data_IF_169565206638
#
_entry.id   IF_169565206638
#
_cell.length_a   1.000
_cell.length_b   1.000
_cell.length_c   1.000
_cell.angle_alpha   90.00
_cell.angle_beta   90.00
_cell.angle_gamma   90.00
#
_symmetry.space_group_name_H-M   'P 1'
#
loop_
_entity.id
_entity.type
_entity.pdbx_description
1 polymer ?
#
# COMPACT_ATOMS: atom_id res chain seq x y z
N UNK A 1 -10.62 -15.53 -6.75
CA UNK A 1 -11.45 -15.10 -5.43
C UNK A 1 -11.40 -13.65 -5.89
N UNK A 2 -12.02 -12.33 -4.96
CA UNK A 2 -11.79 -11.23 -4.52
C UNK A 2 -10.77 -11.02 -3.71
N UNK A 3 -10.41 -9.41 -3.94
CA UNK A 3 -9.69 -8.85 -2.18
C UNK A 3 -11.25 -7.84 -1.74
N UNK A 4 -10.80 -7.62 -0.73
CA UNK A 4 -11.45 -6.61 0.03
C UNK A 4 -10.68 -5.30 0.81
N UNK A 5 -10.95 -4.20 0.46
CA UNK A 5 -9.99 -3.32 0.99
C UNK A 5 -11.20 -2.64 1.96
N UNK A 6 -10.72 -2.05 3.05
CA UNK A 6 -11.97 -1.45 4.15
C UNK A 6 -10.88 -0.16 4.47
N UNK A 7 -11.70 1.05 4.02
CA UNK A 7 -11.36 2.34 4.29
C UNK A 7 -11.65 2.51 5.54
N UNK A 8 -10.34 2.55 6.89
CA UNK A 8 -11.22 3.68 8.07
C UNK A 8 -10.17 4.95 8.07
N UNK A 9 -11.04 6.10 7.78
CA UNK A 9 -10.60 7.54 7.55
C UNK A 9 -10.72 8.15 9.25
N UNK A 10 -9.55 7.67 9.98
CA UNK A 10 -9.88 8.42 11.17
C UNK A 10 -8.25 8.66 11.53
N UNK A 11 -7.47 9.64 12.00
CA UNK A 11 -6.36 9.68 12.34
C UNK A 11 -6.24 10.70 13.79
N UNK A 12 -5.23 10.57 14.67
CA UNK A 12 -5.22 10.95 15.53
C UNK A 12 -4.83 12.52 15.36
N UNK A 13 -3.82 12.90 14.01
CA UNK A 13 -2.66 13.57 13.83
C UNK A 13 -2.79 13.47 11.90
N UNK A 14 -2.97 14.41 11.30
CA UNK A 14 -2.70 14.10 9.57
C UNK A 14 -0.96 14.57 9.58
N UNK A 15 -0.35 13.72 9.03
CA UNK A 15 0.96 13.92 9.10
C UNK A 15 0.91 14.64 7.58
N UNK A 16 2.30 15.41 7.35
CA UNK A 16 2.46 16.44 6.50
C UNK A 16 2.35 16.63 5.50
N UNK A 17 2.97 15.23 4.49
CA UNK A 17 2.81 14.99 3.64
C UNK A 17 1.76 13.53 3.11
N UNK A 18 1.33 13.57 3.95
CA UNK A 18 -0.34 12.66 3.76
C UNK A 18 -1.33 13.39 3.13
N UNK A 19 -1.58 12.47 1.78
CA UNK A 19 -3.12 13.03 1.05
C UNK A 19 -4.03 12.11 0.84
N UNK A 20 -3.71 11.12 1.76
CA UNK A 20 -5.30 10.16 2.00
C UNK A 20 -5.98 10.87 2.18
N UNK A 21 -7.69 10.42 2.11
CA UNK A 21 -8.63 10.64 2.53
C UNK A 21 -8.68 10.22 4.37
N UNK A 22 -8.00 11.30 5.12
CA UNK A 22 -8.45 11.15 6.35
C UNK A 22 -8.59 12.23 7.40
N UNK A 23 -9.18 12.34 8.32
CA UNK A 23 -10.10 12.74 9.49
C UNK A 23 -9.30 13.05 10.47
N UNK A 24 -8.61 13.97 11.10
CA UNK A 24 -8.26 13.87 12.71
C UNK A 24 -9.44 14.11 13.37
N UNK A 25 -9.68 13.48 14.86
CA UNK A 25 -10.68 14.46 15.69
C UNK A 25 -11.86 14.06 15.64
N UNK A 26 -12.38 13.13 14.64
CA UNK A 26 -13.90 12.33 14.69
C UNK A 26 -14.12 11.00 14.62
N UNK A 27 -13.15 10.61 15.69
CA UNK A 27 -13.35 9.40 16.65
C UNK A 27 -14.89 9.09 17.40
N UNK A 28 -15.47 10.61 17.88
CA UNK A 28 -17.16 10.46 17.97
C UNK A 28 -17.91 9.86 16.92
N UNK A 29 -17.60 10.09 15.77
CA UNK A 29 -18.38 9.30 14.52
C UNK A 29 -17.80 8.02 14.29
N UNK A 30 -16.94 7.74 14.58
CA UNK A 30 -16.48 5.96 14.18
C UNK A 30 -17.82 5.15 14.43
N UNK A 31 -18.43 4.77 15.33
CA UNK A 31 -19.50 4.06 15.18
C UNK A 31 -20.46 3.88 14.27
N UNK A 32 -20.73 5.02 13.87
CA UNK A 32 -21.83 5.51 13.02
C UNK A 32 -21.15 4.98 11.12
N UNK A 33 -20.24 5.74 11.71
CA UNK A 33 -18.55 5.36 10.33
C UNK A 33 -18.75 3.38 10.08
N UNK A 34 -18.66 2.63 11.75
CA UNK A 34 -19.01 1.11 11.41
C UNK A 34 -19.86 0.84 11.39
N UNK A 35 -21.24 1.76 11.39
CA UNK A 35 -22.52 1.06 10.73
C UNK A 35 -22.70 1.17 9.52
N UNK A 36 -22.87 2.48 8.93
CA UNK A 36 -22.31 2.93 7.60
C UNK A 36 -21.53 1.50 6.79
N UNK A 37 -20.29 1.01 7.49
CA UNK A 37 -19.45 0.02 6.46
C UNK A 37 -19.90 -1.30 6.64
N UNK A 38 -21.27 -2.01 7.48
CA UNK A 38 -21.88 -2.82 8.14
C UNK A 38 -23.05 -2.59 6.43
N UNK A 39 -24.03 -1.38 6.70
CA UNK A 39 -24.54 -1.41 5.63
C UNK A 39 -24.49 -1.84 3.93
N UNK A 40 -23.36 -0.93 3.95
CA UNK A 40 -22.40 -0.97 2.79
C UNK A 40 -21.84 -3.12 2.32
N UNK A 41 -21.46 -2.98 3.03
CA UNK A 41 -20.93 -4.89 3.07
C UNK A 41 -21.81 -5.62 2.51
N UNK A 42 -23.21 -5.26 3.40
CA UNK A 42 -24.44 -6.30 2.87
C UNK A 42 -25.01 -6.47 1.39
N UNK A 43 -24.22 -5.29 0.41
CA UNK A 43 -24.72 -5.36 -0.95
C UNK A 43 -23.66 -6.36 -1.49
N UNK A 44 -22.36 -6.97 -1.24
CA UNK A 44 -21.64 -7.80 -1.46
C UNK A 44 -21.71 -9.36 -0.54
N UNK A 45 -22.78 -9.50 0.02
CA UNK A 45 -23.03 -10.87 0.97
C UNK A 45 -22.69 -12.51 0.06
N UNK A 46 -21.86 -13.03 0.58
CA UNK A 46 -21.69 -14.28 -0.35
C UNK A 46 -20.52 -14.33 -1.04
N UNK A 47 -20.10 -12.69 -1.58
CA UNK A 47 -18.58 -12.85 -2.89
C UNK A 47 -17.61 -13.64 -1.43
N UNK A 48 -16.46 -14.00 -2.39
CA UNK A 48 -15.74 -15.00 -1.73
C UNK A 48 -14.09 -14.67 -2.31
N UNK A 49 -13.43 -14.09 -0.65
CA UNK A 49 -12.54 -13.48 -0.30
C UNK A 49 -11.32 -14.50 0.03
N UNK A 50 -9.99 -14.23 -0.37
CA UNK A 50 -8.78 -14.51 -0.16
C UNK A 50 -8.08 -13.56 0.47
N UNK A 51 -7.80 -12.08 0.02
CA UNK A 51 -7.14 -11.22 1.11
C UNK A 51 -8.49 -10.37 1.58
N UNK A 52 -8.12 -9.78 3.24
CA UNK A 52 -8.65 -8.50 3.05
C UNK A 52 -7.69 -7.15 3.88
N UNK A 53 -7.72 -6.10 3.50
CA UNK A 53 -7.16 -5.41 3.82
C UNK A 53 -7.67 -4.39 4.63
N UNK A 54 -7.51 -3.72 5.68
CA UNK A 54 -7.82 -2.25 6.28
C UNK A 54 -6.88 -1.90 6.63
N UNK A 55 -6.52 -0.36 5.64
CA UNK A 55 -5.87 0.95 6.02
C UNK A 55 -6.50 1.44 5.85
N UNK A 56 -5.65 3.21 5.32
CA UNK A 56 -6.19 4.55 5.06
C UNK A 56 -5.76 5.41 6.51
N UNK A 57 -6.55 5.67 6.74
CA UNK A 57 -5.95 6.60 8.23
C UNK A 57 -5.64 5.33 9.48
N UNK A 58 -4.92 5.50 10.32
CA UNK A 58 -4.63 3.91 11.08
C UNK A 58 -5.57 3.24 11.33
N UNK A 59 -6.24 1.84 11.29
CA UNK A 59 -7.14 1.53 11.71
C UNK A 59 -7.06 1.48 13.34
N UNK A 60 -5.59 1.16 13.85
CA UNK A 60 -5.42 1.41 14.62
C UNK A 60 -5.80 2.32 16.10
N UNK A 61 -6.66 3.56 15.48
CA UNK A 61 -7.10 4.37 16.03
C UNK A 61 -8.48 3.88 16.69
N UNK A 62 -8.96 2.52 16.28
CA UNK A 62 -9.88 2.00 17.02
C UNK A 62 -10.12 1.57 17.93
N UNK A 63 -11.50 1.67 18.30
CA UNK A 63 -11.27 0.49 20.14
C UNK A 63 -11.47 -0.53 19.35
N UNK A 64 -11.09 -1.40 20.83
CA UNK A 64 -11.00 -2.97 20.72
C UNK A 64 -12.54 -2.96 20.40
N UNK A 65 -13.61 -2.47 20.52
CA UNK A 65 -15.40 -2.92 20.14
C UNK A 65 -15.35 -3.01 19.02
N UNK A 66 -14.80 -1.88 18.57
CA UNK A 66 -15.00 -1.47 16.81
C UNK A 66 -13.99 -2.44 15.81
N UNK A 67 -13.41 -2.83 16.48
CA UNK A 67 -11.79 -3.29 15.62
C UNK A 67 -12.73 -5.36 15.96
N UNK A 68 -13.17 -5.34 16.64
CA UNK A 68 -14.37 -6.61 16.68
C UNK A 68 -15.41 -6.21 15.91
N UNK A 69 -16.10 -5.25 15.73
CA UNK A 69 -17.42 -4.97 14.74
C UNK A 69 -17.07 -5.24 13.53
N UNK A 70 -15.65 -4.65 13.19
CA UNK A 70 -15.41 -4.25 11.71
C UNK A 70 -14.62 -5.87 11.07
N UNK A 71 -13.68 -6.50 12.00
CA UNK A 71 -13.69 -7.83 11.69
C UNK A 71 -14.58 -9.08 11.58
N UNK A 72 -15.68 -9.00 12.42
CA UNK A 72 -17.01 -9.88 12.63
C UNK A 72 -17.38 -9.59 11.13
N UNK A 73 -17.83 -8.09 10.58
CA UNK A 73 -19.06 -8.27 9.62
C UNK A 73 -18.28 -8.83 8.40
N UNK A 74 -16.60 -8.94 8.54
CA UNK A 74 -15.72 -9.56 7.33
C UNK A 74 -16.28 -11.05 7.02
N UNK A 75 -16.22 -11.73 8.58
CA UNK A 75 -16.90 -12.94 8.55
C UNK A 75 -18.31 -13.42 8.44
N UNK A 76 -18.99 -12.44 8.70
CA UNK A 76 -20.91 -12.81 8.46
C UNK A 76 -21.00 -12.38 7.26
N UNK A 77 -20.37 -11.37 6.65
CA UNK A 77 -21.18 -11.09 5.43
C UNK A 77 -20.71 -11.53 4.42
N UNK A 78 -18.87 -12.15 3.98
CA UNK A 78 -18.46 -12.51 2.96
C UNK A 78 -17.96 -14.39 3.64
N UNK A 79 -17.64 -14.98 2.22
CA UNK A 79 -17.20 -16.58 2.59
C UNK A 79 -15.77 -16.54 2.07
N UNK A 80 -15.02 -16.00 3.29
CA UNK A 80 -13.29 -16.02 3.85
C UNK A 80 -12.82 -17.04 3.75
N UNK A 81 -11.72 -17.00 2.68
CA UNK A 81 -10.76 -18.55 2.54
C UNK A 81 -10.60 -18.64 3.35
N UNK A 82 -10.04 -20.31 4.24
CA UNK A 82 -9.67 -20.89 5.64
C UNK A 82 -7.82 -19.89 5.23
N UNK A 83 -7.12 -19.61 4.41
CA UNK A 83 -5.72 -19.15 3.87
C UNK A 83 -6.11 -17.61 3.93
N UNK A 84 -6.64 -16.95 4.05
CA UNK A 84 -6.98 -15.66 3.48
C UNK A 84 -5.84 -14.39 4.22
N UNK A 85 -5.11 -13.84 3.48
CA UNK A 85 -4.62 -13.16 4.23
C UNK A 85 -4.86 -11.82 4.66
N UNK A 86 -4.64 -11.34 6.08
CA UNK A 86 -6.24 -10.17 6.61
C UNK A 86 -4.93 -9.13 7.26
N UNK A 87 -5.01 -8.44 6.39
CA UNK A 87 -3.93 -7.15 7.00
C UNK A 87 -5.00 -6.20 7.53
N UNK A 88 -4.24 -5.69 8.61
CA UNK A 88 -4.53 -4.21 9.16
C UNK A 88 -3.30 -3.23 9.20
N UNK A 89 -3.76 -2.20 8.87
CA UNK A 89 -2.43 -0.75 9.31
C UNK A 89 -2.33 -0.45 10.64
N UNK A 90 -1.45 -0.25 10.89
CA UNK A 90 -1.30 0.30 12.44
C UNK A 90 0.07 1.39 12.56
N UNK A 91 -0.51 2.31 13.48
CA UNK A 91 0.69 3.30 13.90
C UNK A 91 1.71 3.08 15.14
N UNK A 92 3.23 3.21 15.22
CA UNK A 92 3.84 3.53 16.65
C UNK A 92 2.68 4.37 17.69
N UNK A 93 2.63 3.55 18.51
CA UNK A 93 1.96 4.60 19.83
C UNK A 93 0.35 4.24 19.70
N UNK A 94 -0.17 3.83 18.78
CA UNK A 94 -1.51 3.68 18.77
C UNK A 94 -2.29 2.51 19.00
N UNK A 95 -1.29 1.76 19.60
CA UNK A 95 -1.80 0.17 19.50
C UNK A 95 -1.54 0.06 21.23
N UNK A 96 -2.42 -1.07 21.69
CA UNK A 96 -2.00 -1.22 23.47
C UNK A 96 -2.57 -3.00 22.93
N UNK A 97 -2.35 -3.45 24.35
CA UNK A 97 -2.29 -5.12 24.30
C UNK A 97 -4.06 -5.46 24.09
N UNK A 98 -4.99 -4.65 24.16
CA UNK A 98 -6.75 -4.67 24.18
C UNK A 98 -6.54 -4.92 22.21
N UNK A 99 -6.01 -4.33 22.06
CA UNK A 99 -6.41 -3.48 20.55
C UNK A 99 -5.94 -5.11 19.34
N UNK A 100 -4.52 -5.29 20.33
CA UNK A 100 -3.69 -6.07 19.55
C UNK A 100 -4.49 -7.96 19.98
N UNK A 101 -4.56 -7.72 21.06
CA UNK A 101 -6.05 -9.40 21.25
C UNK A 101 -7.00 -9.13 20.23
N UNK A 102 -7.94 -7.96 20.77
CA UNK A 102 -8.96 -8.05 19.10
C UNK A 102 -8.80 -8.01 17.83
N UNK A 103 -7.66 -7.42 17.03
CA UNK A 103 -7.35 -7.86 15.96
C UNK A 103 -6.79 -9.32 16.02
N UNK A 104 -5.96 -10.02 17.20
CA UNK A 104 -5.91 -11.61 16.57
C UNK A 104 -7.18 -12.20 16.79
N UNK A 105 -7.79 -11.85 17.58
CA UNK A 105 -8.97 -12.89 17.81
C UNK A 105 -10.22 -12.40 16.58
N UNK A 106 -10.16 -11.40 15.86
CA UNK A 106 -10.69 -10.91 14.73
C UNK A 106 -10.16 -11.99 13.48
N UNK A 107 -9.43 -12.28 13.57
CA UNK A 107 -8.40 -13.55 12.52
C UNK A 107 -7.28 -12.22 11.84
N UNK A 108 -6.66 -11.16 12.45
CA UNK A 108 -5.96 -10.64 11.65
C UNK A 108 -4.56 -11.05 11.70
N UNK A 109 -4.28 -11.41 10.52
CA UNK A 109 -2.60 -12.22 10.85
C UNK A 109 -1.18 -11.37 9.86
N UNK A 110 -1.94 -10.49 9.90
CA UNK A 110 -0.77 -9.67 8.96
C UNK A 110 -1.06 -8.33 9.48
N UNK A 111 0.12 -7.69 9.78
CA UNK A 111 0.26 -5.91 10.14
C UNK A 111 1.03 -5.51 9.28
N UNK A 112 0.89 -3.73 8.97
CA UNK A 112 1.67 -2.98 8.56
C UNK A 112 1.75 -2.05 9.50
N UNK A 113 3.03 -1.70 10.04
CA UNK A 113 3.10 -0.59 10.89
C UNK A 113 3.91 0.73 10.18
N UNK A 114 3.37 2.22 9.79
CA UNK A 114 4.25 3.15 9.23
C UNK A 114 5.00 3.78 10.03
N UNK A 115 5.92 3.35 10.17
CA UNK A 115 7.47 3.84 11.30
C UNK A 115 8.25 5.11 10.54
N UNK A 116 8.16 4.98 8.83
CA UNK A 116 8.79 5.68 8.04
C UNK A 116 10.21 6.46 8.27
N UNK A 117 10.70 6.36 9.23
CA UNK A 117 12.13 6.14 10.38
C UNK A 117 12.72 6.25 11.27
N UNK A 118 13.57 5.42 11.75
CA UNK A 118 14.19 5.45 12.78
C UNK A 118 15.22 6.77 13.52
N UNK A 119 15.01 7.57 12.55
CA UNK A 119 15.59 8.93 12.92
C UNK A 119 14.72 9.96 13.03
N UNK A 120 14.64 10.20 14.22
CA UNK A 120 13.54 11.63 15.38
C UNK A 120 13.60 12.82 14.72
N UNK A 121 14.42 13.49 14.02
CA UNK A 121 14.15 14.38 13.35
C UNK A 121 13.70 14.15 12.14
N UNK A 122 13.86 13.23 11.08
CA UNK A 122 13.25 12.85 10.14
C UNK A 122 11.35 12.65 10.40
N UNK A 123 11.09 12.05 11.44
CA UNK A 123 10.40 12.16 11.74
C UNK A 123 9.29 13.19 12.39
N UNK A 124 9.98 14.38 13.27
CA UNK A 124 9.43 15.24 13.36
C UNK A 124 9.11 16.19 12.36
N UNK A 125 10.30 16.44 11.36
CA UNK A 125 9.94 17.32 9.95
C UNK A 125 8.22 17.06 8.79
N UNK A 126 8.50 15.70 9.14
CA UNK A 126 6.99 15.19 8.17
C UNK A 126 5.67 14.75 9.06
N UNK A 127 5.96 15.54 10.80
CA UNK A 127 4.84 15.18 10.84
C UNK A 127 4.40 14.33 12.10
N UNK A 128 5.43 13.43 12.23
CA UNK A 128 5.21 12.26 12.92
C UNK A 128 4.49 12.42 14.18
N UNK A 129 3.78 11.70 14.77
CA UNK A 129 4.02 11.59 16.62
C UNK A 129 4.37 10.84 17.26
N UNK A 130 4.69 9.77 16.76
CA UNK A 130 6.02 8.77 17.21
C UNK A 130 7.32 9.02 17.12
N UNK A 131 8.11 8.88 18.30
CA UNK A 131 9.68 8.57 17.89
C UNK A 131 9.99 7.22 17.59
N UNK A 132 11.65 7.38 16.97
CA UNK A 132 12.25 5.84 17.25
C UNK A 132 12.33 4.98 17.77
N UNK A 133 12.29 5.21 19.06
CA UNK A 133 12.13 4.07 20.22
C UNK A 133 10.61 3.44 20.38
N UNK A 134 10.14 4.25 20.36
CA UNK A 134 8.27 4.04 19.95
C UNK A 134 7.99 3.02 18.96
N UNK A 135 8.82 3.42 18.10
CA UNK A 135 8.59 2.66 16.63
C UNK A 135 8.85 1.42 17.10
N UNK A 136 10.52 1.21 17.49
CA UNK A 136 11.02 -0.23 17.81
C UNK A 136 10.40 -0.61 18.97
N UNK A 137 9.56 -0.65 20.12
CA UNK A 137 9.17 -0.50 21.06
C UNK A 137 7.79 -1.79 20.37
N UNK A 138 6.97 -0.95 19.36
CA UNK A 138 5.68 -1.00 19.15
C UNK A 138 6.30 -2.56 18.35
N UNK A 139 7.62 -2.73 17.17
CA UNK A 139 7.41 -3.94 16.54
C UNK A 139 7.48 -5.31 17.06
N UNK A 140 8.88 -4.85 18.18
CA UNK A 140 9.00 -6.22 19.36
C UNK A 140 7.98 -6.33 20.16
N UNK A 141 6.71 -5.44 20.14
CA UNK A 141 5.78 -5.70 21.44
C UNK A 141 4.64 -6.80 20.39
N UNK A 142 4.45 -5.95 19.04
CA UNK A 142 3.61 -6.97 18.18
C UNK A 142 4.24 -8.16 17.96
N UNK A 143 5.50 -8.55 17.73
CA UNK A 143 6.09 -10.01 17.63
C UNK A 143 5.77 -10.62 18.97
N UNK A 144 5.99 -10.00 20.28
CA UNK A 144 6.14 -10.76 21.31
C UNK A 144 4.73 -11.53 21.85
N UNK A 145 3.47 -10.72 20.97
CA UNK A 145 1.68 -10.72 21.32
C UNK A 145 1.52 -11.84 20.21
N UNK A 146 2.27 -11.94 19.13
CA UNK A 146 2.06 -13.37 18.43
C UNK A 146 2.12 -12.78 16.83
N UNK A 147 2.04 -10.93 16.17
CA UNK A 147 1.99 -11.23 15.02
C UNK A 147 3.47 -11.87 14.50
N UNK A 148 3.05 -12.90 13.76
CA UNK A 148 4.60 -13.53 12.94
C UNK A 148 4.66 -12.57 11.49
N UNK A 149 3.75 -12.05 10.88
CA UNK A 149 3.58 -11.59 9.96
C UNK A 149 3.50 -9.99 10.20
N UNK A 150 4.74 -9.19 10.06
CA UNK A 150 5.04 -7.68 10.19
C UNK A 150 5.39 -7.40 9.17
N UNK A 151 4.74 -6.04 8.24
CA UNK A 151 5.70 -5.22 7.50
C UNK A 151 5.94 -3.63 8.52
N UNK A 152 7.19 -3.19 8.08
CA UNK A 152 7.40 -1.73 8.18
C UNK A 152 7.29 -1.24 6.72
N UNK A 153 6.59 0.31 6.98
CA UNK A 153 6.55 1.27 6.03
C UNK A 153 7.91 1.99 6.25
N UNK A 154 8.52 2.08 5.49
CA UNK A 154 9.90 3.04 5.38
C UNK A 154 9.61 3.94 4.98
N UNK A 155 10.56 5.59 4.76
CA UNK A 155 10.25 6.55 3.87
C UNK A 155 12.01 6.93 3.04
N UNK A 156 12.09 7.28 1.88
CA UNK A 156 13.41 7.61 1.57
C UNK A 156 13.31 8.64 1.04
N UNK A 157 14.40 9.64 0.75
CA UNK A 157 13.82 11.34 0.54
C UNK A 157 13.40 12.10 1.39
N UNK A 158 13.83 11.57 2.90
CA UNK A 158 12.80 12.83 4.08
C UNK A 158 13.74 13.95 4.26
N UNK A 159 13.00 14.81 4.35
CA UNK A 159 13.20 16.45 4.86
C UNK A 159 14.70 15.89 5.41
N UNK A 160 15.85 16.97 5.01
CA UNK A 160 17.29 16.92 6.12
C UNK A 160 18.09 14.86 5.80
N UNK A 161 17.16 14.10 5.31
CA UNK A 161 17.62 12.74 5.46
C UNK A 161 19.02 12.27 4.95
N UNK A 162 19.89 12.30 5.15
CA UNK A 162 21.14 11.63 5.28
C UNK A 162 21.64 9.75 4.89
N UNK A 163 22.82 10.06 4.02
CA UNK A 163 23.04 8.65 3.37
C UNK A 163 23.32 7.74 4.99
N UNK A 164 23.90 8.79 6.04
CA UNK A 164 24.19 7.75 7.07
C UNK A 164 22.63 7.75 7.98
N UNK A 165 21.99 8.63 7.84
CA UNK A 165 20.90 8.61 8.76
C UNK A 165 19.94 7.06 8.15
N UNK A 166 19.65 7.43 6.42
CA UNK A 166 19.25 5.49 6.01
C UNK A 166 19.24 4.70 5.94
N UNK A 167 20.90 4.31 6.28
CA UNK A 167 21.25 3.36 6.64
C UNK A 167 21.51 2.67 7.87
N UNK A 168 21.10 3.68 8.89
CA UNK A 168 20.59 3.76 10.78
C UNK A 168 19.32 3.02 10.53
N UNK A 169 18.69 3.79 9.76
CA UNK A 169 17.30 3.29 9.57
C UNK A 169 16.87 1.87 8.99
N UNK A 170 17.64 1.52 8.07
CA UNK A 170 17.91 0.09 7.43
C UNK A 170 18.52 -0.76 8.52
N UNK A 171 19.59 -0.24 8.89
CA UNK A 171 20.22 -1.39 9.78
C UNK A 171 19.23 -1.69 11.10
N UNK A 172 18.50 -0.92 11.61
CA UNK A 172 17.64 -1.27 12.71
C UNK A 172 16.30 -1.92 12.02
N UNK A 173 15.91 -1.62 10.81
CA UNK A 173 14.36 -2.33 10.53
C UNK A 173 14.83 -3.44 9.86
N UNK A 174 15.57 -3.72 9.76
CA UNK A 174 16.90 -5.45 9.50
C UNK A 174 16.92 -6.83 10.70
N UNK A 175 17.14 -5.59 11.58
CA UNK A 175 17.50 -6.39 13.19
C UNK A 175 15.96 -6.65 13.59
N UNK A 176 15.06 -6.23 13.36
CA UNK A 176 13.33 -6.61 14.00
C UNK A 176 12.96 -7.93 13.45
N UNK A 177 12.09 -8.27 14.34
CA UNK A 177 11.02 -9.60 13.52
C UNK A 177 10.33 -8.94 12.96
N UNK A 178 10.71 -8.37 11.52
CA UNK A 178 9.90 -8.27 10.41
C UNK A 178 9.99 -8.90 9.07
N UNK A 179 8.74 -9.64 8.27
CA UNK A 179 8.81 -10.34 7.26
C UNK A 179 8.78 -9.95 5.97
N UNK A 180 8.81 -8.21 6.20
CA UNK A 180 8.00 -7.57 5.05
C UNK A 180 8.97 -6.24 5.15
N UNK A 181 8.85 -5.11 4.40
CA UNK A 181 9.36 -4.10 4.22
C UNK A 181 8.79 -3.50 3.50
N UNK A 182 8.47 -2.13 3.05
CA UNK A 182 7.84 -1.49 2.78
C UNK A 182 8.70 -0.11 2.13
N UNK A 183 9.23 0.14 1.03
CA UNK A 183 10.49 1.39 1.19
C UNK A 183 9.90 2.01 0.32
N UNK A 184 9.71 3.35 0.00
CA UNK A 184 9.23 4.20 -1.23
C UNK A 184 9.68 5.62 -0.74
N UNK A 185 9.95 6.91 -1.77
CA UNK A 185 10.65 7.90 -2.29
C UNK A 185 9.39 9.14 -1.34
N UNK A 186 9.38 9.50 -0.96
CA UNK A 186 9.01 10.87 -0.03
C UNK A 186 8.40 11.28 -1.71
N UNK A 187 7.28 11.56 -2.14
CA UNK A 187 6.37 12.36 -2.94
C UNK A 187 5.63 12.99 -2.28
N UNK A 188 5.95 14.63 -3.20
CA UNK A 188 5.39 15.72 -2.91
C UNK A 188 3.75 16.30 -3.36
N UNK A 189 2.95 15.41 -2.45
CA UNK A 189 1.10 15.80 -3.44
C UNK A 189 1.11 17.18 -2.92
N UNK A 190 -0.03 17.58 -4.39
CA UNK A 190 -0.55 18.95 -3.94
C UNK A 190 -1.47 19.24 -2.73
N UNK A 191 -1.63 20.00 -1.98
CA UNK A 191 -2.65 20.64 -1.39
C UNK A 191 -1.89 20.43 0.27
N UNK A 192 -1.12 19.02 0.12
CA UNK A 192 -0.28 18.63 1.65
C UNK A 192 0.31 20.02 1.83
N UNK A 193 0.74 19.81 3.62
CA UNK A 193 1.11 21.01 4.52
C UNK A 193 2.93 20.76 3.57
N UNK A 194 3.42 19.99 3.37
CA UNK A 194 5.23 19.67 3.07
C UNK A 194 5.23 20.49 1.77
N UNK A 195 3.95 20.07 0.68
CA UNK A 195 4.37 21.23 -0.10
C UNK A 195 4.09 22.72 -0.36
N UNK A 196 3.35 23.20 0.42
CA UNK A 196 2.92 24.69 0.97
C UNK A 196 4.74 25.05 1.67
N UNK A 197 5.03 23.90 2.61
CA UNK A 197 6.40 24.58 2.98
C UNK A 197 7.56 24.18 2.01
N UNK A 198 7.94 22.88 1.00
CA UNK A 198 8.34 23.03 -0.01
C UNK A 198 8.89 24.20 -1.06
N UNK A 199 7.28 24.51 -1.31
CA UNK A 199 6.84 26.00 -2.35
C UNK A 199 8.03 27.18 -1.89
N UNK A 200 7.84 27.28 -0.51
CA UNK A 200 8.15 28.46 0.08
C UNK A 200 9.84 28.16 0.44
N UNK A 201 10.18 27.17 -0.09
CA UNK A 201 11.86 26.77 0.19
C UNK A 201 12.38 26.39 2.22
N UNK A 202 11.29 26.05 2.70
CA UNK A 202 11.94 25.99 3.96
C UNK A 202 12.65 24.18 4.25
N UNK A 203 12.03 23.52 3.33
CA UNK A 203 12.52 21.84 3.47
C UNK A 203 14.20 21.67 2.34
N UNK A 204 14.68 20.99 3.09
CA UNK A 204 16.05 20.69 2.26
C UNK A 204 15.85 19.22 2.37
N UNK A 205 15.49 18.82 1.20
CA UNK A 205 15.14 17.84 0.50
C UNK A 205 16.20 17.11 -0.66
N UNK A 206 16.28 15.90 -0.25
CA UNK A 206 17.64 15.52 -1.47
C UNK A 206 17.41 15.71 -2.80
N UNK A 207 18.29 16.12 -3.38
CA UNK A 207 17.80 16.27 -4.85
C UNK A 207 17.54 14.61 -5.70
N UNK A 208 17.49 14.78 -6.81
CA UNK A 208 16.78 13.31 -7.67
C UNK A 208 18.20 12.50 -7.73
N UNK A 209 19.07 12.64 -7.70
CA UNK A 209 20.02 11.83 -8.06
C UNK A 209 20.65 11.34 -6.23
N UNK A 210 20.19 12.41 -5.41
CA UNK A 210 20.62 11.58 -4.20
C UNK A 210 19.37 10.59 -3.90
N UNK A 211 17.90 11.08 -4.14
CA UNK A 211 16.85 9.99 -4.02
C UNK A 211 17.21 8.64 -4.73
N UNK A 212 17.51 8.67 -6.31
CA UNK A 212 17.91 8.05 -6.78
C UNK A 212 19.26 6.87 -6.42
N UNK A 213 19.95 7.06 -5.76
CA UNK A 213 21.28 6.64 -4.95
C UNK A 213 20.48 6.24 -3.95
N UNK A 214 20.08 6.72 -2.85
CA UNK A 214 19.19 5.72 -1.50
C UNK A 214 18.79 4.94 -1.53
N UNK A 215 17.41 4.79 -3.43
CA UNK A 215 16.83 3.84 -3.60
C UNK A 215 17.52 2.78 -3.93
N UNK A 216 18.45 2.79 -4.67
CA UNK A 216 19.55 1.99 -5.26
C UNK A 216 20.27 1.02 -3.72
N UNK A 217 20.72 1.88 -3.05
CA UNK A 217 21.19 1.33 -1.90
C UNK A 217 20.24 0.83 -1.05
N UNK A 218 18.84 0.88 -0.76
CA UNK A 218 17.86 0.33 0.08
C UNK A 218 17.79 -0.89 -0.83
N UNK A 219 17.71 -0.77 -2.14
CA UNK A 219 17.54 -2.23 -3.24
C UNK A 219 17.92 -3.34 -3.18
N UNK A 220 19.45 -2.65 -2.95
CA UNK A 220 20.85 -4.12 -2.37
C UNK A 220 20.75 -4.73 -1.29
N UNK A 221 20.67 -2.92 -0.68
CA UNK A 221 20.78 -3.63 0.71
C UNK A 221 20.18 -4.57 1.73
N UNK A 222 18.65 -4.13 1.54
CA UNK A 222 17.13 -5.26 1.95
C UNK A 222 17.71 -6.51 1.01
N UNK A 223 18.30 -6.68 -0.49
CA UNK A 223 18.21 -7.92 -0.95
C UNK A 223 19.57 -8.95 0.05
N UNK A 224 20.41 -7.58 0.20
CA UNK A 224 21.42 -8.70 1.02
C UNK A 224 21.42 -9.27 2.55
N UNK A 225 20.11 -8.58 3.06
CA UNK A 225 19.45 -8.91 4.35
C UNK A 225 18.30 -10.05 3.79
N UNK A 226 17.89 -10.67 2.80
CA UNK A 226 17.16 -11.49 2.32
C UNK A 226 15.77 -10.87 2.47
N UNK A 227 15.47 -9.67 2.12
CA UNK A 227 14.07 -9.43 1.46
C UNK A 227 14.37 -9.27 0.28
N UNK A 228 13.30 -9.48 -0.61
CA UNK A 228 13.61 -9.67 -2.16
C UNK A 228 12.84 -8.49 -2.30
N UNK A 229 13.31 -7.50 -2.93
CA UNK A 229 12.42 -6.79 -4.13
C UNK A 229 11.57 -7.65 -5.13
N UNK A 230 9.96 -7.48 -5.01
CA UNK A 230 9.04 -8.12 -5.93
C UNK A 230 8.10 -7.05 -6.52
N UNK A 231 8.12 -5.78 -6.02
CA UNK A 231 7.57 -4.66 -7.03
C UNK A 231 8.30 -3.64 -6.35
N UNK A 232 8.10 -2.45 -7.22
CA UNK A 232 8.74 -0.87 -7.29
C UNK A 232 9.52 -0.75 -5.91
N UNK A 233 8.44 -0.69 -4.66
CA UNK A 233 8.20 -0.37 -3.42
C UNK A 233 8.61 -1.38 -2.25
N UNK A 234 8.42 -2.88 -2.69
CA UNK A 234 7.55 -3.48 -1.58
C UNK A 234 9.30 -4.74 -1.35
N UNK A 235 9.40 -5.02 -0.20
CA UNK A 235 10.21 -6.06 -0.61
C UNK A 235 9.86 -7.59 0.95
N UNK A 236 9.70 -8.32 0.61
CA UNK A 236 9.54 -9.38 1.59
C UNK A 236 10.93 -10.52 1.51
N UNK A 237 10.46 -11.53 2.73
CA UNK A 237 11.31 -12.64 3.10
C UNK A 237 10.26 -13.44 2.11
N UNK A 238 10.89 -14.97 1.66
CA UNK A 238 10.31 -15.41 0.60
C UNK A 238 8.70 -16.15 1.72
N UNK A 239 7.67 -16.05 0.61
CA UNK A 239 6.27 -16.47 0.92
C UNK A 239 5.56 -15.44 1.97
N UNK A 240 6.21 -13.78 2.20
CA UNK A 240 5.78 -13.18 2.45
C UNK A 240 5.42 -11.54 2.01
N UNK A 241 5.12 -12.06 0.69
CA UNK A 241 4.49 -11.02 -0.54
C UNK A 241 3.24 -10.52 -0.11
N UNK A 242 2.97 -9.04 0.04
CA UNK A 242 1.43 -8.78 0.29
C UNK A 242 0.87 -9.25 -0.82
N UNK A 243 -0.18 -10.15 -0.39
CA UNK A 243 -1.51 -10.88 -1.05
C UNK A 243 -1.79 -9.95 -1.94
N UNK A 244 -2.59 -8.99 -0.76
CA UNK A 244 -3.47 -8.24 -1.43
C UNK A 244 -2.92 -6.87 -2.25
N UNK A 245 -1.69 -6.07 -2.36
CA UNK A 245 -1.22 -5.48 -3.14
C UNK A 245 -0.81 -5.88 -4.24
N UNK A 246 -0.72 -7.42 -4.64
CA UNK A 246 -0.03 -7.86 -5.44
C UNK A 246 -1.42 -7.57 -6.43
N UNK A 247 -2.37 -8.33 -5.59
CA UNK A 247 -4.05 -8.21 -6.49
C UNK A 247 -4.06 -7.03 -7.68
N UNK A 248 -4.15 -6.06 -7.28
CA UNK A 248 -3.68 -4.40 -7.62
C UNK A 248 -2.98 -4.69 -9.20
N UNK A 249 -1.81 -5.30 -8.99
CA UNK A 249 -0.88 -5.04 -10.03
C UNK A 249 -1.24 -6.41 -10.59
N UNK A 250 -1.55 -6.97 -10.58
CA UNK A 250 -1.93 -8.39 -11.55
C UNK A 250 -3.55 -8.04 -11.76
N UNK A 251 -4.08 -7.23 -11.95
CA UNK A 251 -5.66 -6.58 -12.38
C UNK A 251 -6.70 -8.00 -11.78
N UNK A 252 -6.39 -8.16 -10.90
CA UNK A 252 -7.23 -9.05 -10.14
C UNK A 252 -9.03 -8.19 -9.36
N UNK A 253 -9.82 -8.31 -9.44
CA UNK A 253 -11.21 -7.76 -8.71
C UNK A 253 -10.63 -7.78 -7.28
N UNK A 254 -11.15 -6.52 -6.94
CA UNK A 254 -11.31 -5.94 -5.37
C UNK A 254 -12.86 -5.30 -5.19
N UNK A 255 -12.91 -5.15 -3.72
CA UNK A 255 -14.01 -4.55 -3.30
C UNK A 255 -13.66 -3.95 -2.28
N UNK A 256 -13.64 -2.23 -2.65
CA UNK A 256 -13.47 -1.62 -1.54
C UNK A 256 -14.77 -0.75 -0.74
N UNK A 257 -14.99 -0.80 0.25
CA UNK A 257 -15.92 -0.42 1.03
C UNK A 257 -14.89 0.79 2.37
N UNK A 258 -15.78 2.15 2.44
CA UNK A 258 -15.74 3.05 3.43
C UNK A 258 -15.31 4.15 2.04
N UNK A 259 -15.23 5.55 2.80
CA UNK A 259 -15.40 7.12 2.58
C UNK A 259 -13.81 6.65 1.59
N UNK A 260 -14.34 7.19 0.47
CA UNK A 260 -12.78 7.45 -1.22
C UNK A 260 -12.52 5.88 -1.44
N UNK A 261 -12.83 5.08 -0.99
CA UNK A 261 -12.43 3.28 -1.42
C UNK A 261 -12.88 2.97 -2.57
N UNK A 262 -12.30 2.76 -3.46
CA UNK A 262 -12.36 1.95 -5.01
C UNK A 262 -12.54 0.62 -5.07
N UNK A 263 -13.43 0.33 -6.28
CA UNK A 263 -13.52 -0.98 -6.40
C UNK A 263 -13.34 -1.22 -8.15
N UNK A 264 -12.22 -2.66 -7.89
CA UNK A 264 -12.59 -3.11 -9.49
C UNK A 264 -13.93 -4.27 -9.33
N UNK A 265 -14.74 -4.41 -10.55
CA UNK A 265 -15.21 -5.57 -10.09
C UNK A 265 -15.78 -5.77 -11.49
N UNK A 266 -15.84 -7.01 -12.38
CA UNK A 266 -16.24 -7.02 -14.13
C UNK A 266 -15.00 -5.77 -14.71
N UNK A 267 -16.04 -5.25 -15.31
CA UNK A 267 -15.17 -4.11 -16.34
C UNK A 267 -15.42 -2.58 -15.81
N UNK A 268 -15.88 -2.71 -14.24
CA UNK A 268 -15.93 -1.62 -13.78
C UNK A 268 -15.85 -1.15 -12.20
N UNK A 269 -14.85 0.29 -12.36
CA UNK A 269 -14.41 1.05 -11.56
C UNK A 269 -15.56 1.37 -10.63
N UNK A 270 -15.74 1.54 -9.26
CA UNK A 270 -16.39 2.13 -8.51
C UNK A 270 -15.49 2.71 -7.43
N UNK A 271 -16.17 4.30 -7.23
CA UNK A 271 -15.59 5.09 -6.38
C UNK A 271 -16.89 5.50 -5.42
N UNK A 272 -16.34 5.50 -3.91
CA UNK A 272 -16.94 6.19 -2.77
C UNK A 272 -16.45 7.25 -2.59
N UNK A 273 -17.68 8.65 -2.05
CA UNK A 273 -17.86 9.88 -2.09
C UNK A 273 -16.48 10.09 -0.66
N UNK A 274 -15.71 10.85 -0.84
CA UNK A 274 -14.76 11.35 -0.31
C UNK A 274 -14.99 12.31 1.15
N UNK A 275 -16.64 12.44 1.16
CA UNK A 275 -17.60 13.57 2.15
C UNK A 275 -17.68 12.21 3.04
N UNK A 276 -17.11 12.48 4.30
CA UNK A 276 -17.57 10.93 5.51
C UNK A 276 -19.13 10.64 6.08
N UNK A 277 -19.52 12.32 5.76
CA UNK A 277 -20.97 12.33 5.98
C UNK A 277 -22.18 12.04 5.11
N UNK A 278 -21.54 12.26 3.80
CA UNK A 278 -22.49 11.59 2.52
C UNK A 278 -22.39 10.39 2.73
N UNK A 279 -21.18 9.82 3.09
CA UNK A 279 -20.91 8.21 3.25
C UNK A 279 -21.63 7.84 4.39
N UNK A 280 -21.87 8.07 5.22
CA UNK A 280 -22.58 7.61 6.35
C UNK A 280 -24.23 7.71 6.08
N UNK A 281 -24.28 8.72 5.36
CA UNK A 281 -25.75 9.10 4.95
C UNK A 281 -26.20 8.30 3.69
N UNK A 282 -25.38 7.46 2.99
CA UNK A 282 -25.44 6.08 1.82
C UNK A 282 -25.23 6.53 0.69
N UNK A 283 -24.23 7.92 0.33
CA UNK A 283 -24.17 7.76 -1.06
C UNK A 283 -23.89 7.29 -2.08
N UNK A 284 -24.67 7.43 -2.98
CA UNK A 284 -24.04 6.43 -4.29
C UNK A 284 -22.86 6.67 -5.08
N UNK A 285 -22.51 5.37 -5.48
CA UNK A 285 -21.40 5.45 -5.80
C UNK A 285 -20.95 6.19 -7.02
N UNK A 286 -20.12 6.65 -7.53
CA UNK A 286 -19.27 6.79 -8.84
C UNK A 286 -19.10 5.78 -9.32
N UNK A 287 -19.68 5.50 -10.96
CA UNK A 287 -19.11 4.04 -11.84
C UNK A 287 -18.97 4.71 -12.68
N UNK A 288 -17.41 3.95 -13.51
CA UNK A 288 -16.83 4.46 -14.48
C UNK A 288 -16.71 2.67 -15.15
N UNK A 289 -17.39 2.59 -16.63
CA UNK A 289 -17.19 1.45 -17.37
C UNK A 289 -15.80 1.51 -18.34
N UNK A 290 -14.81 0.69 -17.79
CA UNK A 290 -13.50 0.42 -18.51
C UNK A 290 -13.85 0.04 -19.91
N UNK A 291 -13.50 0.84 -21.13
CA UNK A 291 -12.94 0.47 -22.43
C UNK A 291 -11.95 -1.13 -22.29
N UNK A 292 -11.92 -1.93 -23.31
CA UNK A 292 -10.96 -2.42 -23.81
C UNK A 292 -9.51 -1.90 -23.74
N UNK A 293 -9.13 -0.83 -24.07
CA UNK A 293 -8.22 0.15 -24.13
C UNK A 293 -7.53 0.42 -22.79
N UNK A 294 -8.33 0.88 -21.95
CA UNK A 294 -8.48 1.30 -20.32
C UNK A 294 -7.81 -0.24 -19.92
N UNK A 295 -8.61 -1.37 -20.10
CA UNK A 295 -7.67 -2.42 -19.27
C UNK A 295 -6.50 -3.17 -19.73
N UNK A 296 -6.30 -2.70 -21.22
CA UNK A 296 -4.88 -3.21 -21.67
C UNK A 296 -4.02 -2.04 -21.24
N UNK A 297 -4.56 -0.67 -21.16
CA UNK A 297 -3.56 -0.14 -20.62
C UNK A 297 -3.11 -0.25 -19.09
N UNK A 298 -4.26 -0.21 -17.93
CA UNK A 298 -4.08 -0.98 -16.65
C UNK A 298 -3.06 -1.72 -16.65
N UNK A 299 -3.61 -3.49 -17.39
CA UNK A 299 -2.84 -4.27 -17.21
C UNK A 299 -0.83 -3.69 -17.57
N UNK A 300 -0.49 -3.24 -18.52
CA UNK A 300 0.96 -3.06 -18.50
C UNK A 300 1.38 -1.90 -17.23
N UNK A 301 0.75 -1.33 -17.22
CA UNK A 301 1.15 -0.09 -16.05
C UNK A 301 1.11 -0.48 -14.54
N UNK A 302 0.25 -1.31 -14.18
CA UNK A 302 0.25 -1.98 -12.93
C UNK A 302 0.99 -3.43 -12.73
N UNK A 303 1.15 -4.18 -14.22
CA UNK A 303 2.29 -5.35 -14.18
C UNK A 303 3.38 -5.07 -14.10
N UNK A 304 3.70 -3.80 -15.30
CA UNK A 304 5.10 -3.74 -14.96
C UNK A 304 5.75 -3.20 -13.85
N UNK A 305 4.86 -2.69 -12.73
CA UNK A 305 5.70 -2.36 -11.53
C UNK A 305 6.36 -3.79 -10.64
N UNK A 306 5.43 -4.99 -11.11
CA UNK A 306 6.11 -6.21 -10.49
C UNK A 306 7.74 -6.90 -11.15
N UNK A 307 8.75 -6.97 -10.45
CA UNK A 307 9.72 -7.26 -11.03
C UNK A 307 9.45 -8.74 -11.83
N UNK A 308 8.89 -9.40 -11.90
CA UNK A 308 8.58 -10.26 -12.37
C UNK A 308 8.02 -10.29 -13.98
N UNK A 309 6.93 -8.63 -14.26
CA UNK A 309 6.63 -7.98 -15.13
C UNK A 309 5.34 -8.82 -15.64
N UNK A 310 5.17 -8.06 -17.02
CA UNK A 310 3.56 -8.51 -17.99
C UNK A 310 4.12 -9.88 -18.44
N UNK A 311 3.06 -11.10 -18.45
CA UNK A 311 3.45 -12.57 -19.43
C UNK A 311 2.58 -12.38 -20.82
N UNK A 312 3.19 -12.53 -21.69
CA UNK A 312 2.70 -12.90 -23.35
C UNK A 312 1.45 -13.86 -23.08
N UNK A 313 1.52 -14.84 -22.62
CA UNK A 313 0.27 -15.59 -22.23
C UNK A 313 -1.00 -14.97 -21.56
N UNK A 314 -0.29 -14.24 -20.39
CA UNK A 314 -1.44 -13.81 -19.48
C UNK A 314 -2.11 -12.48 -20.35
N UNK A 315 -1.89 -12.20 -20.95
CA UNK A 315 -2.00 -11.09 -21.86
C UNK A 315 -2.73 -11.71 -23.16
N UNK A 316 -2.66 -12.39 -23.49
CA UNK A 316 -3.59 -13.22 -24.73
C UNK A 316 -4.86 -14.18 -24.39
N UNK A 317 -4.22 -14.62 -23.00
CA UNK A 317 -5.33 -15.19 -22.25
C UNK A 317 -6.64 -14.43 -22.09
N UNK A 318 -6.29 -12.57 -21.27
CA UNK A 318 -7.05 -11.72 -21.10
C UNK A 318 -7.72 -10.99 -22.15
N UNK A 319 -7.33 -10.79 -23.24
CA UNK A 319 -7.59 -9.86 -24.23
C UNK A 319 -7.85 -10.29 -25.40
N UNK A 320 -6.81 -12.09 -26.07
CA UNK A 320 -7.13 -12.30 -27.10
C UNK A 320 -6.75 -11.78 -27.97
N UNK A 321 -5.12 -10.99 -27.85
CA UNK A 321 -4.39 -10.25 -29.04
C UNK A 321 -2.97 -11.12 -28.67
N UNK A 322 -1.58 -11.39 -29.29
CA UNK A 322 -0.65 -10.81 -28.92
C UNK A 322 -0.07 -9.81 -28.14
N UNK A 323 0.34 -9.49 -27.24
CA UNK A 323 1.03 -8.18 -26.98
C UNK A 323 2.05 -7.49 -27.76
N UNK A 324 2.68 -8.58 -28.55
CA UNK A 324 4.09 -7.63 -29.34
C UNK A 324 3.00 -7.10 -30.60
N UNK A 325 2.14 -7.71 -31.49
CA UNK A 325 1.37 -6.96 -32.12
C UNK A 325 0.27 -5.84 -31.84
N UNK A 326 0.24 -5.39 -30.22
CA UNK A 326 -0.02 -4.25 -29.45
C UNK A 326 1.06 -3.05 -29.09
N UNK A 327 2.27 -3.82 -28.79
CA UNK A 327 3.25 -2.70 -27.37
C UNK A 327 4.73 -3.35 -28.64
N UNK A 328 4.68 -4.16 -29.54
CA UNK A 328 6.10 -5.04 -30.05
C UNK A 328 7.24 -3.46 -30.70
N UNK A 329 6.51 -2.41 -30.66
CA UNK A 329 7.65 -1.01 -31.01
C UNK A 329 8.26 -0.50 -29.87
N UNK A 330 7.15 -0.42 -28.81
CA UNK A 330 7.49 -0.05 -27.43
C UNK A 330 8.42 -0.99 -26.42
N UNK A 331 8.23 -2.58 -26.61
CA UNK A 331 9.39 -3.72 -26.08
C UNK A 331 10.50 -3.33 -26.86
N UNK A 332 10.63 -3.11 -28.37
CA UNK A 332 12.12 -2.98 -29.09
C UNK A 332 13.17 -1.45 -28.41
N UNK A 333 11.97 -0.76 -28.20
CA UNK A 333 12.80 0.57 -27.83
C UNK A 333 13.22 0.54 -26.65
N UNK A 334 12.32 0.14 -25.33
CA UNK A 334 13.33 0.16 -24.18
C UNK A 334 13.96 -1.32 -23.81
N UNK A 335 14.01 -2.27 -24.89
CA UNK A 335 15.00 -3.69 -24.61
C UNK A 335 16.42 -2.97 -25.57
N UNK A 336 16.10 -2.32 -26.54
CA UNK A 336 17.29 -1.75 -27.06
C UNK A 336 18.35 -0.26 -25.98
N UNK A 337 17.33 0.38 -25.15
CA UNK A 337 17.91 1.22 -24.27
C UNK A 337 18.16 0.52 -23.00
N UNK A 338 18.42 -1.02 -22.68
CA UNK A 338 18.42 -1.59 -21.83
C UNK A 338 17.60 -1.60 -20.24
N UNK A 339 16.43 -0.35 -20.67
CA UNK A 339 15.49 -0.46 -19.60
C UNK A 339 14.53 -1.73 -19.57
N UNK A 340 13.94 -2.52 -20.51
CA UNK A 340 13.58 -3.64 -20.16
C UNK A 340 13.88 -4.96 -21.05
N UNK A 341 13.64 -5.90 -20.25
CA UNK A 341 14.34 -7.63 -20.78
C UNK A 341 13.06 -8.23 -21.09
N UNK A 342 13.34 -9.35 -21.64
CA UNK A 342 12.50 -10.75 -22.24
C UNK A 342 12.90 -11.65 -21.41
N UNK A 343 11.82 -12.29 -20.52
CA UNK A 343 12.82 -13.26 -19.75
C UNK A 343 11.52 -13.90 -19.73
N UNK A 344 11.91 -15.43 -20.23
CA UNK A 344 10.64 -16.57 -19.89
C UNK A 344 9.51 -16.23 -20.60
N UNK A 345 9.32 -15.48 -21.21
CA UNK A 345 8.07 -15.40 -21.88
C UNK A 345 7.17 -14.07 -21.41
N UNK A 346 8.09 -12.93 -20.30
CA UNK A 346 7.62 -11.93 -19.68
C UNK A 346 8.65 -10.71 -20.18
N UNK A 347 7.86 -9.87 -20.05
CA UNK A 347 8.80 -8.58 -20.40
C UNK A 347 8.23 -7.72 -19.09
N UNK A 348 9.60 -7.32 -18.51
CA UNK A 348 10.00 -6.54 -16.96
C UNK A 348 10.80 -5.40 -17.26
N UNK A 349 10.96 -4.47 -16.36
CA UNK A 349 11.79 -3.41 -16.32
C UNK A 349 12.89 -3.76 -15.53
N UNK A 350 13.88 -3.38 -16.14
CA UNK A 350 15.45 -3.62 -15.35
C UNK A 350 15.64 -2.70 -14.33
N UNK A 351 16.63 -3.22 -13.76
CA UNK A 351 16.61 -2.08 -12.10
C UNK A 351 16.93 -0.35 -12.93
N UNK A 352 17.70 -0.07 -13.90
CA UNK A 352 17.63 0.98 -14.52
C UNK A 352 16.05 1.54 -15.28
N UNK A 353 15.56 0.92 -15.86
CA UNK A 353 14.18 0.83 -16.10
C UNK A 353 13.17 0.97 -14.88
N UNK A 354 13.22 0.77 -13.42
CA UNK A 354 11.96 0.72 -12.53
C UNK A 354 12.80 2.62 -12.04
N UNK A 355 14.41 2.96 -12.36
CA UNK A 355 14.46 4.34 -11.90
C UNK A 355 13.42 5.28 -12.73
N UNK A 356 13.43 5.23 -13.90
CA UNK A 356 12.45 5.74 -14.93
C UNK A 356 11.75 5.32 -15.54
N UNK A 357 11.02 4.47 -14.53
CA UNK A 357 9.39 3.53 -15.10
C UNK A 357 8.54 4.25 -15.03
N UNK A 358 8.46 5.54 -14.50
CA UNK A 358 6.84 6.40 -14.95
C UNK A 358 6.72 7.07 -16.26
N UNK A 359 8.21 7.42 -16.91
CA UNK A 359 8.50 7.66 -18.20
C UNK A 359 8.04 6.69 -19.25
N UNK A 360 8.52 5.12 -18.89
CA UNK A 360 8.80 4.01 -19.69
C UNK A 360 7.20 3.72 -19.55
N UNK A 361 6.27 3.63 -18.50
CA UNK A 361 4.40 3.43 -18.47
C UNK A 361 3.97 4.15 -18.80
N UNK A 362 4.08 5.59 -18.85
CA UNK A 362 3.84 6.53 -20.14
C UNK A 362 3.32 5.90 -21.30
N UNK A 363 4.17 5.41 -21.84
CA UNK A 363 4.39 4.57 -23.30
C UNK A 363 3.14 3.77 -23.68
N UNK A 364 2.75 3.11 -22.50
CA UNK A 364 1.84 2.12 -23.17
C UNK A 364 -0.11 2.32 -22.76
N UNK A 365 -0.55 3.63 -22.70
CA UNK A 365 -1.19 4.33 -22.64
C UNK A 365 -2.04 4.74 -23.68
#
# INVERSE_FOLDING_TARGET
>A
MKGLYIHIPFCKQKCKYCDFVSFPCMEDTADKYVDALKREAEQYRGEKLDTIFIGGGPPSILTPKQIEEVTKMCFDVFDVASDCEFTTEANPGTIDDDKINAMLNGGINRISVGVQSFNDDELKKIGRIHDSKTAYNTICHLDKMGFQNINLDLMTALPSQTFESLKNTLNTAVSLPVKHISAYSLIIEDGTPIEKEYSKGLLDIPNEDTDREMYMYTVDFLGKNGFKQYEISNFAKGGYECRHNVKYWTGEEYIGLGTAAHSYIGNCRFYNTSDINEYIGGAEKEVIELTENDKIAEFMITGLRMNRGVSKTDFKSRFGKDINDVFGSEFDKFIKLGLMQYIDGRYSLTLDGINVSNSILCEFV
#
